data_IF_688698010711
#
_entry.id   IF_688698010711
#
_cell.length_a   1.000
_cell.length_b   1.000
_cell.length_c   1.000
_cell.angle_alpha   90.00
_cell.angle_beta   90.00
_cell.angle_gamma   90.00
#
_symmetry.space_group_name_H-M   'P 1'
#
loop_
_entity.id
_entity.type
_entity.pdbx_description
1 polymer ?
#
# COMPACT_ATOMS: atom_id res chain seq x y z
N UNK A 1 -10.12 -22.79 2.33
CA UNK A 1 -10.29 -21.32 1.43
C UNK A 1 -9.89 -21.55 -0.08
N UNK A 2 -11.06 -20.48 -0.85
CA UNK A 2 -10.87 -19.94 -1.62
C UNK A 2 -9.45 -19.52 -2.29
N UNK A 3 -8.87 -19.47 -3.34
CA UNK A 3 -8.23 -18.52 -3.63
C UNK A 3 -8.30 -16.94 -3.46
N UNK A 4 -9.68 -16.93 -3.77
CA UNK A 4 -10.26 -15.48 -3.90
C UNK A 4 -10.39 -14.92 -2.96
N UNK A 5 -10.88 -15.96 -1.60
CA UNK A 5 -10.79 -15.68 0.12
C UNK A 5 -9.50 -15.17 0.66
N UNK A 6 -8.43 -16.08 0.63
CA UNK A 6 -7.16 -15.88 0.77
C UNK A 6 -6.50 -14.38 0.22
N UNK A 7 -6.85 -13.73 -0.81
CA UNK A 7 -6.46 -12.84 -1.85
C UNK A 7 -6.79 -11.68 -0.71
N UNK A 8 -8.39 -11.77 -0.70
CA UNK A 8 -9.13 -11.06 0.14
C UNK A 8 -8.70 -10.59 1.42
N UNK A 9 -8.17 -11.82 2.83
CA UNK A 9 -7.65 -11.72 3.87
C UNK A 9 -6.27 -11.17 3.73
N UNK A 10 -5.56 -11.70 2.87
CA UNK A 10 -4.49 -11.07 2.69
C UNK A 10 -4.47 -9.32 2.35
N UNK A 11 -5.05 -8.98 1.39
CA UNK A 11 -5.13 -7.50 1.29
C UNK A 11 -5.95 -6.83 2.35
N UNK A 12 -6.71 -7.49 3.04
CA UNK A 12 -7.38 -6.51 4.08
C UNK A 12 -6.16 -6.94 5.12
N UNK A 13 -5.88 -8.01 5.63
CA UNK A 13 -5.07 -7.76 6.49
C UNK A 13 -3.22 -6.95 6.13
N UNK A 14 -3.05 -6.84 4.92
CA UNK A 14 -2.04 -5.59 4.92
C UNK A 14 -2.82 -3.88 4.94
N UNK A 15 -3.70 -3.85 4.32
CA UNK A 15 -4.52 -2.65 4.34
C UNK A 15 -4.43 -1.74 5.58
N UNK A 16 -5.23 -2.95 6.47
CA UNK A 16 -5.57 -2.82 8.06
C UNK A 16 -4.18 -2.64 9.39
N UNK A 17 -3.01 -2.69 8.66
CA UNK A 17 -1.41 -2.08 9.69
C UNK A 17 -2.11 -1.00 9.57
N UNK A 18 -2.72 0.27 9.06
CA UNK A 18 -2.62 1.38 8.98
C UNK A 18 -3.57 1.83 10.32
N UNK A 19 -4.62 1.35 10.66
CA UNK A 19 -5.68 1.81 11.53
C UNK A 19 -5.11 1.26 12.89
N UNK A 20 -4.13 0.15 13.38
CA UNK A 20 -3.69 0.59 14.71
C UNK A 20 -1.97 0.81 14.87
N UNK A 21 -1.43 1.23 13.66
CA UNK A 21 -0.47 1.94 13.95
C UNK A 21 0.13 2.96 13.86
N UNK A 22 -0.99 3.57 12.59
CA UNK A 22 -0.39 5.16 12.23
C UNK A 22 0.73 5.23 11.05
N UNK A 23 0.76 6.24 10.52
CA UNK A 23 1.84 7.20 9.67
C UNK A 23 1.87 8.05 10.21
N UNK A 24 1.46 8.75 10.92
CA UNK A 24 1.56 10.07 11.34
C UNK A 24 0.58 11.42 9.99
N UNK A 25 0.37 12.51 10.47
CA UNK A 25 0.05 13.23 9.41
C UNK A 25 1.12 14.10 8.41
N UNK A 26 1.97 13.71 8.20
CA UNK A 26 2.71 13.76 7.50
C UNK A 26 2.75 13.25 6.13
N UNK A 27 2.29 11.75 6.53
CA UNK A 27 2.05 10.77 5.02
C UNK A 27 3.90 10.71 4.72
N UNK A 28 4.80 10.64 5.64
CA UNK A 28 6.20 9.85 5.71
C UNK A 28 6.32 8.46 6.04
N UNK A 29 6.68 7.80 5.46
CA UNK A 29 7.10 6.51 5.58
C UNK A 29 8.82 6.17 5.90
N UNK A 30 8.92 5.74 7.04
CA UNK A 30 10.54 6.19 7.63
C UNK A 30 10.93 4.65 8.42
N UNK A 31 12.13 4.82 8.41
CA UNK A 31 12.89 4.29 9.42
C UNK A 31 11.73 3.14 10.71
N UNK A 32 11.54 4.19 11.47
CA UNK A 32 10.37 4.16 12.51
C UNK A 32 9.68 2.86 12.19
N UNK A 33 8.60 3.23 11.10
CA UNK A 33 7.33 2.99 10.78
C UNK A 33 7.93 1.14 10.15
N UNK A 34 8.83 1.02 9.74
CA UNK A 34 9.65 -0.16 9.37
C UNK A 34 10.29 -0.97 10.28
N UNK A 35 10.98 -0.78 11.59
CA UNK A 35 11.45 -1.23 12.38
C UNK A 35 11.00 -0.95 13.98
N UNK A 36 9.39 -0.17 13.96
CA UNK A 36 9.20 -0.26 15.20
C UNK A 36 8.54 -1.59 16.46
N UNK A 37 8.86 -2.80 15.62
CA UNK A 37 8.34 -4.02 16.64
C UNK A 37 9.83 -4.11 17.24
N UNK A 38 10.93 -4.18 16.44
CA UNK A 38 12.28 -4.52 17.30
C UNK A 38 12.86 -3.03 18.36
N UNK A 39 11.48 -2.17 18.57
CA UNK A 39 12.06 -1.45 19.60
C UNK A 39 10.75 -1.59 20.68
N UNK A 40 11.85 -1.85 21.61
CA UNK A 40 11.13 -2.00 23.28
C UNK A 40 10.15 -0.73 23.30
N UNK A 41 10.38 0.17 23.24
CA UNK A 41 9.93 1.25 23.23
C UNK A 41 8.06 1.28 22.47
N UNK A 42 8.44 0.67 21.65
CA UNK A 42 7.36 1.33 20.97
C UNK A 42 6.68 -0.52 20.37
N UNK A 43 6.84 -1.60 21.47
CA UNK A 43 6.37 -3.30 21.03
C UNK A 43 4.83 -3.14 21.18
N UNK A 44 3.62 -2.22 21.56
CA UNK A 44 2.25 -1.57 20.83
C UNK A 44 2.34 -1.98 19.22
N UNK A 45 3.53 -1.73 18.82
CA UNK A 45 3.21 -0.76 16.94
C UNK A 45 3.65 -1.90 16.11
N UNK A 46 3.38 -2.73 15.14
CA UNK A 46 3.27 -3.78 14.39
C UNK A 46 3.88 -2.60 13.03
N UNK A 47 4.66 -3.47 12.59
CA UNK A 47 5.41 -2.48 11.12
C UNK A 47 4.15 -2.41 9.98
N UNK A 48 4.27 -1.16 9.11
CA UNK A 48 3.14 -0.95 8.46
C UNK A 48 3.56 -0.91 6.76
N UNK A 49 4.77 -1.73 6.36
CA UNK A 49 5.19 -1.56 4.93
C UNK A 49 4.65 -2.22 4.35
N UNK A 50 4.03 -3.26 5.06
CA UNK A 50 2.56 -3.90 3.48
C UNK A 50 1.39 -2.31 3.43
N UNK A 51 0.76 -1.82 4.10
CA UNK A 51 0.19 -0.39 4.00
C UNK A 51 0.84 -0.35 2.88
N UNK A 52 2.00 0.80 3.71
CA UNK A 52 3.14 1.64 2.38
C UNK A 52 3.12 1.03 0.93
N UNK A 53 3.32 0.03 1.12
CA UNK A 53 3.41 -0.56 -0.46
C UNK A 53 2.33 -0.42 -0.86
N UNK A 54 1.40 -0.71 -0.30
CA UNK A 54 -0.26 -0.59 -1.25
C UNK A 54 -1.17 0.37 -1.88
N UNK A 55 -0.51 1.65 -1.07
CA UNK A 55 -0.95 2.86 -1.25
C UNK A 55 0.32 3.90 -1.98
N UNK A 56 0.86 3.35 -2.18
CA UNK A 56 2.47 4.35 -3.03
C UNK A 56 1.84 4.92 -3.45
N UNK A 57 1.94 6.47 -4.18
CA UNK A 57 1.41 6.56 -5.46
C UNK A 57 2.38 6.62 -6.44
N UNK A 58 2.02 6.23 -7.68
CA UNK A 58 3.11 5.73 -9.01
C UNK A 58 3.11 4.73 -8.99
N UNK A 59 2.47 3.79 -7.88
CA UNK A 59 2.38 2.09 -8.58
C UNK A 59 1.23 2.18 -9.09
N UNK A 60 0.91 1.40 -10.40
CA UNK A 60 0.20 1.23 -10.98
C UNK A 60 -0.12 -0.56 -11.93
N UNK A 61 0.72 -0.96 -11.27
CA UNK A 61 1.15 -2.28 -11.79
C UNK A 61 1.19 -3.23 -10.62
N UNK A 62 0.45 -4.40 -10.24
CA UNK A 62 0.21 -5.05 -9.31
C UNK A 62 -0.09 -6.71 -9.56
N UNK A 63 1.06 -7.73 -9.55
CA UNK A 63 0.95 -9.22 -9.84
C UNK A 63 0.91 -9.82 -8.66
N UNK A 64 -0.02 -11.17 -8.45
CA UNK A 64 -0.28 -11.70 -7.21
C UNK A 64 0.10 -13.33 -7.21
N UNK A 65 0.66 -13.81 -6.70
CA UNK A 65 0.99 -15.65 -6.53
C UNK A 65 0.49 -15.76 -5.19
N UNK A 66 -0.86 -17.06 -5.46
CA UNK A 66 -1.00 -17.92 -4.24
C UNK A 66 -1.22 -18.75 -4.48
N UNK A 67 -0.23 -19.45 -3.53
CA UNK A 67 0.77 -21.05 -3.33
C UNK A 67 0.00 -21.93 -2.34
N UNK A 68 -0.48 -23.09 -2.17
CA UNK A 68 -0.88 -23.71 -0.90
C UNK A 68 0.04 -24.58 -1.36
N UNK A 69 0.67 -24.78 0.31
CA UNK A 69 2.15 -25.53 1.46
C UNK A 69 1.06 -26.03 2.81
N UNK A 70 1.63 -27.07 2.96
CA UNK A 70 1.12 -27.63 4.07
C UNK A 70 -0.26 -28.12 4.11
N UNK A 71 -1.11 -27.83 3.78
CA UNK A 71 -2.51 -27.21 3.36
C UNK A 71 -3.05 -25.55 3.90
N UNK A 72 -2.21 -24.69 3.90
CA UNK A 72 -2.22 -23.31 3.93
C UNK A 72 -2.14 -22.90 3.21
N UNK A 73 -2.17 -21.51 2.84
CA UNK A 73 -2.42 -21.14 1.70
C UNK A 73 -1.62 -19.41 1.92
N UNK A 74 -0.56 -19.42 0.65
CA UNK A 74 0.47 -18.22 0.72
C UNK A 74 0.20 -17.23 -0.16
N UNK A 75 -0.40 -15.74 0.13
CA UNK A 75 -0.58 -14.85 -0.80
C UNK A 75 0.67 -14.00 -0.86
N UNK A 76 1.28 -13.85 -1.94
CA UNK A 76 2.18 -12.87 -2.17
C UNK A 76 1.90 -11.82 -3.39
N UNK A 77 2.73 -10.71 -3.44
CA UNK A 77 1.84 -9.67 -4.31
C UNK A 77 3.01 -9.13 -4.43
N UNK A 78 3.55 -8.88 -5.59
CA UNK A 78 4.43 -7.87 -6.73
C UNK A 78 4.04 -6.61 -6.88
N UNK A 79 4.77 -5.70 -7.07
CA UNK A 79 3.95 -4.17 -6.79
C UNK A 79 5.17 -4.40 -8.20
N UNK A 80 4.78 -3.28 -9.66
CA UNK A 80 5.50 -2.71 -10.11
C UNK A 80 6.10 -1.13 -9.87
N UNK A 81 7.00 -1.34 -9.26
CA UNK A 81 7.33 0.24 -8.71
C UNK A 81 8.24 0.97 -9.77
N UNK A 82 6.98 2.22 -10.29
CA UNK A 82 8.00 3.00 -11.03
C UNK A 82 8.79 3.87 -10.45
N UNK A 83 8.47 3.93 -8.83
CA UNK A 83 9.19 4.67 -7.74
C UNK A 83 9.96 3.58 -6.67
N UNK A 84 11.43 3.59 -7.29
CA UNK A 84 12.40 2.37 -6.75
C UNK A 84 12.40 2.30 -4.96
N UNK A 85 11.92 3.86 -4.23
CA UNK A 85 12.49 4.18 -2.68
C UNK A 85 11.58 4.47 -2.40
N UNK A 86 10.12 4.24 -1.10
CA UNK A 86 9.48 4.83 -0.84
C UNK A 86 10.08 5.31 0.75
N UNK A 87 11.09 4.82 1.39
CA UNK A 87 11.87 5.90 2.65
C UNK A 87 12.49 6.81 2.50
N UNK A 88 11.25 7.74 4.13
CA UNK A 88 11.34 9.05 4.06
C UNK A 88 10.69 9.56 3.45
N UNK A 89 10.17 9.56 1.81
CA UNK A 89 8.86 9.93 1.33
C UNK A 89 7.65 9.77 1.45
N UNK A 90 6.70 10.96 1.42
CA UNK A 90 5.54 10.78 0.93
C UNK A 90 5.21 9.55 0.77
N UNK A 91 3.51 8.84 0.94
CA UNK A 91 3.54 7.77 0.55
C UNK A 91 2.56 8.55 -0.34
N UNK A 92 1.56 9.40 -0.77
CA UNK A 92 0.79 10.01 -1.57
C UNK A 92 0.86 11.63 -1.61
N UNK A 93 0.14 12.08 -2.56
CA UNK A 93 -0.02 13.58 -1.89
C UNK A 93 -1.45 13.89 -1.55
N UNK A 94 -1.36 14.67 -0.56
CA UNK A 94 -1.96 15.00 0.72
C UNK A 94 -3.13 16.32 0.00
N UNK A 95 -4.15 16.00 -1.09
CA UNK A 95 -4.81 16.47 -1.72
C UNK A 95 -6.69 16.37 -1.89
N UNK A 96 -7.17 17.45 -2.88
CA UNK A 96 -8.53 16.82 -3.03
C UNK A 96 -8.51 15.70 -4.25
N UNK A 97 -8.96 14.45 -4.26
CA UNK A 97 -9.18 13.51 -4.97
C UNK A 97 -9.56 14.33 -6.41
N UNK A 98 -8.78 13.83 -7.42
CA UNK A 98 -9.19 13.90 -9.32
C UNK A 98 -10.48 14.06 -9.44
N UNK A 99 -11.10 15.58 -10.00
CA UNK A 99 -12.81 14.84 -11.09
C UNK A 99 -12.41 15.56 -12.47
N UNK A 100 -11.45 15.58 -12.81
CA UNK A 100 -11.00 15.62 -13.94
C UNK A 100 -9.76 14.52 -14.66
N UNK A 101 -8.96 14.73 -16.09
CA UNK A 101 -8.01 14.19 -16.34
C UNK A 101 -6.78 15.52 -16.15
N UNK A 102 -6.80 16.11 -15.96
CA UNK A 102 -5.96 17.62 -15.71
C UNK A 102 -5.87 17.78 -14.38
N UNK A 103 -6.57 17.33 -13.45
CA UNK A 103 -5.80 17.63 -11.92
C UNK A 103 -5.03 16.42 -11.37
N UNK A 104 -4.87 15.51 -12.74
CA UNK A 104 -3.78 14.65 -12.83
C UNK A 104 -2.02 14.68 -13.20
N UNK A 105 -1.18 14.41 -12.70
CA UNK A 105 0.39 14.86 -13.20
C UNK A 105 0.24 13.48 -13.88
N UNK A 106 0.71 13.87 -15.38
CA UNK A 106 1.11 13.53 -16.66
C UNK A 106 -0.20 13.04 -17.59
N UNK A 107 0.46 12.02 -18.46
CA UNK A 107 -0.87 11.43 -19.79
C UNK A 107 -1.71 10.40 -18.96
N UNK A 108 -2.04 10.94 -18.28
CA UNK A 108 -3.26 9.94 -17.31
C UNK A 108 -4.67 10.11 -17.18
N UNK A 109 -5.63 8.83 -17.01
CA UNK A 109 -6.96 9.60 -16.80
C UNK A 109 -7.61 9.54 -15.46
N UNK A 110 -8.09 10.20 -15.41
CA UNK A 110 -8.94 10.22 -14.15
C UNK A 110 -10.27 9.92 -14.05
N UNK A 111 -10.61 8.60 -13.35
CA UNK A 111 -11.53 8.12 -12.72
C UNK A 111 -12.66 8.84 -11.69
N UNK A 112 -13.13 9.89 -12.19
CA UNK A 112 -13.68 10.82 -11.12
C UNK A 112 -14.63 10.24 -10.20
N UNK A 113 -15.21 9.13 -10.61
CA UNK A 113 -15.84 8.28 -9.48
C UNK A 113 -15.26 7.67 -8.26
N UNK A 114 -13.98 7.08 -8.31
CA UNK A 114 -13.35 6.86 -7.91
C UNK A 114 -12.14 7.68 -6.93
N UNK A 115 -11.83 8.55 -8.09
CA UNK A 115 -10.80 9.95 -7.90
C UNK A 115 -8.93 9.47 -8.21
N UNK A 116 -9.01 8.27 -8.90
CA UNK A 116 -8.21 7.70 -8.92
C UNK A 116 -7.51 8.34 -10.31
N UNK A 117 -6.36 8.53 -10.42
CA UNK A 117 -5.10 8.75 -11.67
C UNK A 117 -5.43 7.31 -12.07
N UNK A 118 -5.26 6.90 -13.59
CA UNK A 118 -4.78 5.49 -14.29
C UNK A 118 -4.21 6.10 -15.33
N UNK A 119 -2.40 5.29 -14.89
CA UNK A 119 -2.19 5.43 -16.26
C UNK A 119 -2.42 3.90 -17.46
N UNK A 120 -2.21 4.19 -18.58
CA UNK A 120 -2.46 3.14 -19.33
C UNK A 120 -2.31 1.85 -19.00
#
# INVERSE_FOLDING_TARGET
MSNMDAAKEAMNTWINEIRHNGIGPQNIFNEFHYWRDDNPYYALYVPIQDYAHMVVEGNDRLGCIIKECNGEKYVHCFLGFRRTEVMGKKLYEEGMPCTKSSDCTGNVTCFAAEGLCSAP
#
